data_IF_126898754549
#
_entry.id   IF_126898754549
#
_cell.length_a   1.000
_cell.length_b   1.000
_cell.length_c   1.000
_cell.angle_alpha   90.00
_cell.angle_beta   90.00
_cell.angle_gamma   90.00
#
_symmetry.space_group_name_H-M   'P 1'
#
loop_
_entity.id
_entity.type
_entity.pdbx_description
1 polymer ?
#
# COMPACT_ATOMS: atom_id res chain seq x y z
N UNK A 1 -19.84 -12.47 5.30
CA UNK A 1 -19.28 -12.19 4.09
C UNK A 1 -18.12 -13.00 3.70
N UNK A 2 -16.93 -12.92 4.34
CA UNK A 2 -15.89 -14.02 4.25
C UNK A 2 -15.55 -15.30 4.48
N UNK A 3 -17.21 -15.55 4.77
CA UNK A 3 -17.54 -17.25 5.59
C UNK A 3 -18.38 -17.68 4.01
N UNK A 4 -18.86 -16.26 3.58
CA UNK A 4 -19.92 -16.87 1.92
C UNK A 4 -19.24 -17.41 0.96
N UNK A 5 -18.08 -16.19 0.80
CA UNK A 5 -16.73 -16.75 0.18
C UNK A 5 -16.28 -17.83 0.12
N UNK A 6 -15.91 -17.85 1.56
CA UNK A 6 -14.97 -19.38 1.70
C UNK A 6 -15.84 -20.78 0.80
N UNK A 7 -17.26 -20.99 1.47
CA UNK A 7 -18.41 -21.64 0.92
C UNK A 7 -18.44 -21.78 -0.38
N UNK A 8 -18.12 -20.76 -1.20
CA UNK A 8 -18.71 -20.88 -2.55
C UNK A 8 -17.21 -20.85 -3.55
N UNK A 9 -15.84 -21.00 -2.68
CA UNK A 9 -14.69 -21.34 -2.95
C UNK A 9 -14.25 -19.60 -3.98
N UNK A 10 -14.78 -18.32 -3.47
CA UNK A 10 -14.19 -17.24 -4.34
C UNK A 10 -13.54 -16.88 -3.29
N UNK A 11 -12.61 -15.92 -4.08
CA UNK A 11 -11.65 -14.59 -3.40
C UNK A 11 -12.90 -13.33 -3.09
N UNK A 12 -12.60 -13.19 -1.98
CA UNK A 12 -13.10 -11.91 -1.38
C UNK A 12 -12.77 -10.14 -2.01
N UNK A 13 -13.73 -10.11 -2.49
CA UNK A 13 -13.62 -8.49 -3.15
C UNK A 13 -12.59 -8.00 -2.46
N UNK A 14 -12.50 -7.64 -1.31
CA UNK A 14 -11.92 -6.66 -0.52
C UNK A 14 -9.80 -7.05 -0.70
N UNK A 15 -9.69 -8.92 -0.82
CA UNK A 15 -8.76 -9.33 -0.91
C UNK A 15 -8.39 -8.87 -2.31
N UNK A 16 -9.06 -8.76 -3.54
CA UNK A 16 -8.74 -8.83 -4.87
C UNK A 16 -8.81 -7.10 -4.81
N UNK A 17 -9.50 -6.17 -4.38
CA UNK A 17 -9.72 -4.58 -4.84
C UNK A 17 -7.58 -4.41 -3.79
N UNK A 18 -7.52 -4.96 -3.08
CA UNK A 18 -6.60 -4.66 -2.03
C UNK A 18 -5.32 -5.22 -2.98
N UNK A 19 -4.95 -6.41 -3.31
CA UNK A 19 -3.81 -6.78 -4.14
C UNK A 19 -3.83 -5.96 -5.54
N UNK A 20 -5.19 -5.37 -6.58
CA UNK A 20 -5.04 -4.72 -7.63
C UNK A 20 -4.49 -3.00 -7.21
N UNK A 21 -5.11 -3.01 -5.71
CA UNK A 21 -4.77 -1.78 -5.51
C UNK A 21 -3.36 -1.37 -5.05
N UNK A 22 -2.43 -2.35 -4.78
CA UNK A 22 -1.09 -2.28 -4.58
C UNK A 22 -0.43 -2.85 -5.61
N UNK A 23 -1.17 -3.40 -7.08
CA UNK A 23 -0.81 -3.45 -8.09
C UNK A 23 -0.19 -2.54 -8.51
N UNK A 24 -1.34 -1.61 -8.80
CA UNK A 24 -1.31 -0.35 -9.37
C UNK A 24 -0.40 0.48 -8.65
N UNK A 25 -0.39 1.03 -7.51
CA UNK A 25 0.40 1.57 -6.65
C UNK A 25 1.98 1.18 -7.39
N UNK A 26 2.39 0.26 -7.69
CA UNK A 26 3.58 -0.52 -7.80
C UNK A 26 4.15 0.12 -9.66
N UNK A 27 2.94 0.33 -10.01
CA UNK A 27 3.24 0.81 -11.58
C UNK A 27 3.08 2.07 -11.71
N UNK A 28 2.39 2.73 -10.99
CA UNK A 28 2.58 4.41 -10.65
C UNK A 28 3.83 4.25 -10.48
N UNK A 29 4.87 4.06 -9.36
CA UNK A 29 5.98 3.93 -8.75
C UNK A 29 7.14 3.85 -9.56
N UNK A 30 7.06 2.91 -10.23
CA UNK A 30 7.90 2.53 -11.22
C UNK A 30 8.25 3.15 -12.73
N UNK A 31 6.95 3.78 -12.82
CA UNK A 31 6.96 4.75 -14.21
C UNK A 31 7.31 6.06 -13.91
N UNK A 32 7.05 7.01 -12.82
CA UNK A 32 7.36 7.93 -12.60
C UNK A 32 8.89 8.33 -12.82
N UNK A 33 9.89 8.10 -13.74
CA UNK A 33 11.24 8.03 -13.67
C UNK A 33 11.90 10.06 -13.74
N UNK A 34 10.77 10.56 -13.33
CA UNK A 34 10.71 11.94 -13.69
C UNK A 34 11.56 12.32 -12.14
N UNK A 35 12.65 13.04 -12.18
CA UNK A 35 13.52 13.08 -10.83
C UNK A 35 12.51 14.57 -9.78
N UNK A 36 11.94 15.09 -10.84
CA UNK A 36 11.24 16.46 -9.95
C UNK A 36 9.81 15.85 -9.49
N UNK A 37 9.59 14.59 -9.99
CA UNK A 37 7.96 13.96 -9.33
C UNK A 37 8.28 12.76 -8.77
N UNK A 38 9.57 12.60 -7.61
CA UNK A 38 9.71 11.66 -6.78
C UNK A 38 8.81 10.82 -6.14
N UNK A 39 7.88 10.02 -5.99
CA UNK A 39 7.20 9.58 -5.11
C UNK A 39 7.45 8.93 -4.18
N UNK A 40 8.61 8.44 -4.33
CA UNK A 40 9.70 7.65 -2.86
C UNK A 40 10.77 8.63 -2.60
N UNK A 41 11.02 8.16 -1.18
CA UNK A 41 11.81 8.97 -0.25
C UNK A 41 12.89 7.96 -0.23
N UNK A 42 14.14 8.31 -0.07
CA UNK A 42 15.86 7.19 -0.34
C UNK A 42 15.40 5.79 0.84
N UNK A 43 14.32 5.89 1.69
CA UNK A 43 13.95 4.92 2.21
C UNK A 43 12.78 4.01 1.38
N UNK A 44 12.52 4.12 0.54
CA UNK A 44 11.95 4.03 -0.82
C UNK A 44 10.56 3.78 -0.19
N UNK A 45 10.08 5.13 0.73
CA UNK A 45 8.66 4.70 1.08
C UNK A 45 7.80 5.77 0.52
N UNK A 46 6.57 5.94 -0.26
CA UNK A 46 5.71 6.52 -0.87
C UNK A 46 5.83 7.84 -0.12
N UNK A 47 5.84 8.89 -0.48
CA UNK A 47 5.50 9.89 0.04
C UNK A 47 4.21 10.80 0.12
N UNK A 48 3.79 10.88 1.60
CA UNK A 48 2.24 10.77 1.80
C UNK A 48 1.76 13.01 1.71
N UNK A 49 1.38 13.38 0.48
CA UNK A 49 1.20 14.94 0.44
C UNK A 49 0.58 15.24 2.05
N UNK A 50 0.31 15.90 2.69
CA UNK A 50 -0.20 16.38 3.63
C UNK A 50 -1.95 17.66 2.59
N UNK A 51 -2.82 17.11 2.99
CA UNK A 51 -4.08 17.93 2.78
C UNK A 51 -3.94 18.73 1.83
N UNK A 52 -4.81 18.33 0.41
CA UNK A 52 -5.49 19.34 -0.30
C UNK A 52 -6.87 18.95 -0.37
N UNK A 53 -8.30 19.43 -0.92
CA UNK A 53 -9.62 19.19 -0.63
C UNK A 53 -9.98 18.60 -1.66
N UNK A 54 -10.19 17.42 -1.96
CA UNK A 54 -10.41 15.84 -3.16
C UNK A 54 -10.44 14.81 -2.28
N UNK A 55 -12.36 14.86 -1.84
CA UNK A 55 -11.74 14.31 -0.30
C UNK A 55 -12.22 12.50 -0.59
N UNK A 56 -12.49 11.84 -1.81
CA UNK A 56 -12.89 10.16 -2.09
C UNK A 56 -11.45 9.76 -2.62
N UNK A 57 -10.56 10.26 -4.15
CA UNK A 57 -9.78 9.67 -4.92
C UNK A 57 -8.04 9.78 -3.83
N UNK A 58 -8.45 11.14 -2.83
CA UNK A 58 -7.05 10.99 -2.13
C UNK A 58 -7.08 10.34 -0.89
N UNK A 59 -8.53 9.88 -0.30
CA UNK A 59 -8.67 8.85 0.72
C UNK A 59 -8.39 7.57 0.41
N UNK A 60 -8.59 7.08 -0.40
CA UNK A 60 -7.99 6.16 -1.26
C UNK A 60 -6.18 6.13 -1.22
N UNK A 61 -5.81 7.19 -2.15
CA UNK A 61 -4.08 6.85 -2.20
C UNK A 61 -3.66 7.16 -1.19
N UNK A 62 -4.16 8.08 -0.11
CA UNK A 62 -3.27 8.18 1.33
C UNK A 62 -3.27 6.12 2.27
N UNK A 63 -4.67 5.97 2.42
CA UNK A 63 -4.74 4.24 2.60
C UNK A 63 -3.82 3.49 2.18
N UNK A 64 -3.81 3.16 0.94
CA UNK A 64 -3.26 2.54 0.55
C UNK A 64 -1.77 2.53 0.18
N UNK A 65 -1.33 3.83 0.22
CA UNK A 65 0.61 4.65 0.73
C UNK A 65 0.41 4.34 1.59
N UNK A 66 -0.35 4.07 2.53
CA UNK A 66 0.19 4.13 4.30
C UNK A 66 0.09 2.20 4.31
N UNK A 67 -0.30 1.15 3.36
CA UNK A 67 -0.48 -0.20 3.28
C UNK A 67 1.11 -0.54 2.49
N UNK A 68 0.99 0.51 1.43
CA UNK A 68 2.59 0.43 0.78
C UNK A 68 3.56 0.52 1.62
N UNK A 69 3.75 1.33 2.22
CA UNK A 69 5.10 1.91 3.30
C UNK A 69 5.12 0.88 4.49
N UNK A 70 4.41 -0.57 4.96
CA UNK A 70 4.01 -1.23 5.75
C UNK A 70 4.34 -2.14 5.34
N UNK A 71 4.53 -2.30 3.77
CA UNK A 71 5.09 -3.95 2.96
C UNK A 71 6.41 -4.05 3.20
N UNK A 72 6.37 -5.68 3.69
CA UNK A 72 8.22 -6.02 4.18
C UNK A 72 8.64 -4.92 2.90
N UNK A 73 10.31 -4.45 3.20
CA UNK A 73 11.41 -4.47 1.92
C UNK A 73 11.64 -5.13 0.85
N UNK A 74 11.31 -6.57 1.12
CA UNK A 74 11.73 -7.44 -0.55
C UNK A 74 10.48 -7.17 -0.97
N UNK A 75 9.56 -6.53 -0.83
CA UNK A 75 8.29 -6.30 -1.76
C UNK A 75 8.55 -5.20 -1.97
N UNK A 76 8.72 -3.64 -1.04
CA UNK A 76 8.58 -2.62 -2.00
C UNK A 76 9.49 -2.19 -2.78
N UNK A 77 10.95 -3.39 -2.45
CA UNK A 77 11.98 -2.96 -3.38
C UNK A 77 12.05 -3.84 -4.67
N UNK A 78 11.07 -4.55 -4.81
CA UNK A 78 10.91 -5.16 -6.27
C UNK A 78 11.44 -4.55 -7.22
N UNK A 79 12.18 -5.24 -7.92
CA UNK A 79 12.79 -4.89 -9.50
C UNK A 79 11.75 -5.05 -10.54
N UNK A 80 11.08 -6.03 -9.99
CA UNK A 80 10.63 -6.25 -11.89
C UNK A 80 9.09 -6.82 -11.47
N UNK A 81 8.06 -6.42 -12.53
CA UNK A 81 6.78 -6.10 -12.06
C UNK A 81 5.91 -8.02 -11.59
N UNK A 82 6.68 -8.51 -12.70
CA UNK A 82 6.48 -10.00 -12.24
C UNK A 82 6.88 -10.67 -10.84
N UNK A 83 7.89 -10.45 -10.17
CA UNK A 83 8.35 -10.58 -9.24
C UNK A 83 7.49 -9.85 -8.14
N UNK A 84 7.13 -8.64 -8.14
CA UNK A 84 6.77 -8.10 -7.29
C UNK A 84 5.25 -8.25 -7.31
N UNK A 85 3.69 -8.98 -8.50
CA UNK A 85 3.06 -9.59 -8.59
C UNK A 85 2.93 -11.10 -7.63
N UNK A 86 4.53 -11.35 -7.90
CA UNK A 86 4.29 -13.02 -7.15
C UNK A 86 4.23 -12.81 -5.34
N UNK A 87 5.31 -12.04 -5.46
CA UNK A 87 6.08 -11.90 -3.43
C UNK A 87 4.22 -11.24 -2.99
N UNK A 88 3.71 -10.39 -3.71
CA UNK A 88 2.20 -9.64 -3.36
C UNK A 88 1.32 -10.68 -2.95
N UNK A 89 1.37 -11.52 -3.93
CA UNK A 89 0.38 -12.53 -4.05
C UNK A 89 0.72 -13.86 -2.31
N UNK A 90 1.83 -13.52 -3.01
CA UNK A 90 2.33 -14.88 -1.44
C UNK A 90 1.94 -14.03 -0.70
N UNK A 91 1.69 -13.17 -0.26
CA UNK A 91 1.99 -12.39 0.94
C UNK A 91 0.43 -12.00 1.51
N UNK A 92 -0.22 -11.36 0.68
CA UNK A 92 -1.51 -11.41 0.95
C UNK A 92 -2.32 -12.74 1.34
N UNK A 93 -2.22 -14.27 0.41
CA UNK A 93 -2.26 -15.14 1.23
C UNK A 93 -1.75 -15.83 2.03
N UNK A 94 -0.85 -14.84 3.03
CA UNK A 94 0.22 -15.38 4.37
C UNK A 94 -1.11 -15.25 5.45
N UNK A 95 -0.35 -15.69 6.94
CA UNK A 95 -0.86 -15.68 7.60
C UNK A 95 -0.63 -14.06 8.03
N UNK A 96 0.20 -13.39 7.78
CA UNK A 96 1.02 -12.21 8.44
C UNK A 96 0.24 -11.18 7.94
N UNK A 97 -1.02 -11.21 7.11
CA UNK A 97 -2.10 -10.32 6.46
C UNK A 97 -2.98 -10.01 7.48
N UNK A 98 -3.23 -10.87 8.42
CA UNK A 98 -4.08 -10.41 9.42
C UNK A 98 -3.63 -9.37 10.28
N UNK A 99 -2.06 -9.38 11.11
CA UNK A 99 -1.33 -8.37 11.42
C UNK A 99 -0.72 -7.40 10.68
N UNK A 100 -0.94 -7.33 9.32
CA UNK A 100 -0.67 -6.27 8.21
C UNK A 100 -1.96 -5.16 8.30
N UNK A 101 -3.10 -6.03 8.32
CA UNK A 101 -4.54 -5.18 8.12
C UNK A 101 -4.86 -4.07 9.22
N UNK A 102 -4.34 -4.55 10.47
CA UNK A 102 -4.18 -4.03 11.68
C UNK A 102 -3.63 -2.79 11.53
N UNK A 103 -4.18 -1.48 10.81
CA UNK A 103 -4.03 -0.32 11.17
C UNK A 103 -3.87 0.09 12.89
N UNK A 104 -2.81 0.74 13.21
CA UNK A 104 -2.82 1.30 14.68
C UNK A 104 -3.77 2.10 14.60
N UNK A 105 -4.84 2.80 15.52
CA UNK A 105 -5.55 3.81 15.50
C UNK A 105 -5.41 4.79 14.78
N UNK A 106 -5.79 5.49 13.66
CA UNK A 106 -5.26 6.98 13.09
C UNK A 106 -4.94 8.07 13.82
N UNK A 107 -4.63 7.98 15.05
CA UNK A 107 -4.18 8.59 15.92
C UNK A 107 -2.70 9.40 16.39
N UNK A 108 -1.90 8.04 15.46
CA UNK A 108 -0.73 8.30 16.12
C UNK A 108 0.11 8.76 15.09
N UNK A 109 -0.14 8.74 13.68
CA UNK A 109 0.94 9.17 12.42
C UNK A 109 0.60 10.56 12.15
N UNK A 110 -0.42 11.60 12.41
CA UNK A 110 -0.73 12.60 11.94
C UNK A 110 -0.02 13.81 12.95
N UNK A 111 1.02 13.71 14.00
CA UNK A 111 1.14 14.00 15.02
C UNK A 111 3.08 14.78 14.50
N UNK A 112 3.59 13.92 13.73
CA UNK A 112 5.09 14.40 13.50
C UNK A 112 5.38 15.66 12.98
N UNK A 113 4.94 16.83 13.16
CA UNK A 113 5.36 18.35 13.09
C UNK A 113 7.13 17.82 12.70
N UNK A 114 8.04 18.48 11.58
CA UNK A 114 9.44 17.92 11.49
C UNK A 114 9.64 18.59 12.81
N UNK A 115 10.94 17.97 13.03
CA UNK A 115 12.04 18.23 14.57
C UNK A 115 12.01 19.62 14.47
N UNK A 116 11.83 20.26 15.33
CA UNK A 116 12.59 21.83 15.53
C UNK A 116 13.89 21.74 15.70
N UNK A 117 14.56 22.50 14.96
CA UNK A 117 16.02 22.95 14.78
C UNK A 117 16.23 23.30 16.67
#
# INVERSE_FOLDING_TARGET
YTERCKHLSLEPLWHRRLKNNLIFLYTETTITHNPAYRLRNNAYTLLIVKHQKQTCCRFFTVRYSLLWNRLPMPIRNCDTFTRFKKLITLFLDSKELQHFLELPPINEALYYGPPSI
#
